data_IF_862257448809
#
_entry.id   IF_862257448809
#
_cell.length_a   1.000
_cell.length_b   1.000
_cell.length_c   1.000
_cell.angle_alpha   90.00
_cell.angle_beta   90.00
_cell.angle_gamma   90.00
#
_symmetry.space_group_name_H-M   'P 1'
#
loop_
_entity.id
_entity.type
_entity.pdbx_description
1 polymer ?
#
# COMPACT_ATOMS: atom_id res chain seq x y z
N UNK A 1 21.25 -10.03 15.73
CA UNK A 1 20.31 -11.14 15.04
C UNK A 1 20.54 -12.36 15.30
N UNK A 2 21.69 -12.79 14.51
CA UNK A 2 22.00 -14.04 15.51
C UNK A 2 21.82 -14.71 16.56
N UNK A 3 22.62 -14.24 17.50
CA UNK A 3 22.41 -14.18 19.10
C UNK A 3 21.42 -13.69 19.70
N UNK A 4 20.11 -13.32 18.72
CA UNK A 4 18.96 -13.62 19.47
C UNK A 4 17.88 -14.20 19.44
N UNK A 5 18.18 -15.45 18.21
CA UNK A 5 17.47 -16.46 17.78
C UNK A 5 18.18 -17.46 18.25
N UNK A 6 19.38 -17.71 18.96
CA UNK A 6 20.23 -18.80 18.88
C UNK A 6 20.69 -19.44 17.79
N UNK A 7 20.35 -19.21 17.16
CA UNK A 7 21.43 -19.72 15.52
C UNK A 7 22.74 -19.58 14.67
N UNK A 8 23.07 -20.25 13.90
CA UNK A 8 24.47 -19.81 13.10
C UNK A 8 24.13 -18.37 12.46
N UNK A 9 24.98 -18.06 12.31
CA UNK A 9 24.70 -16.95 11.71
C UNK A 9 24.55 -17.28 10.05
N UNK A 10 24.90 -18.00 9.78
CA UNK A 10 25.26 -18.78 8.10
C UNK A 10 23.64 -19.32 7.71
N UNK A 11 22.94 -19.70 8.75
CA UNK A 11 21.98 -20.31 8.91
C UNK A 11 20.87 -19.34 9.27
N UNK A 12 21.22 -18.48 9.33
CA UNK A 12 20.07 -16.81 9.67
C UNK A 12 20.04 -16.57 8.41
N UNK A 13 21.25 -15.96 7.57
CA UNK A 13 21.27 -15.84 6.35
C UNK A 13 20.57 -16.38 5.35
N UNK A 14 20.61 -17.60 5.37
CA UNK A 14 19.81 -18.48 4.55
C UNK A 14 18.09 -18.40 5.00
N UNK A 15 17.77 -17.94 6.21
CA UNK A 15 16.91 -18.18 6.45
C UNK A 15 16.04 -17.01 6.13
N UNK A 16 16.62 -15.90 5.89
CA UNK A 16 16.51 -14.29 5.39
C UNK A 16 16.61 -14.28 4.27
N UNK A 17 17.16 -14.94 3.55
CA UNK A 17 17.48 -15.07 2.08
C UNK A 17 15.71 -15.85 1.86
N UNK A 18 15.64 -16.88 1.98
CA UNK A 18 14.83 -17.49 1.99
C UNK A 18 13.27 -16.58 2.21
N UNK A 19 13.16 -15.63 3.28
CA UNK A 19 12.24 -15.00 3.29
C UNK A 19 12.22 -13.69 2.43
N UNK A 20 13.35 -13.26 1.92
CA UNK A 20 13.14 -12.54 0.81
C UNK A 20 12.53 -12.74 -0.44
N UNK A 21 13.18 -14.34 -1.33
CA UNK A 21 12.74 -14.60 -2.14
C UNK A 21 11.00 -15.37 -2.43
N UNK A 22 10.44 -15.36 -1.20
CA UNK A 22 9.09 -15.30 -1.22
C UNK A 22 8.32 -13.90 -0.92
N UNK A 23 9.02 -12.78 -0.91
CA UNK A 23 8.59 -11.42 -0.64
C UNK A 23 8.47 -10.93 0.38
N UNK A 24 8.39 -12.05 1.65
CA UNK A 24 8.32 -11.53 2.75
C UNK A 24 8.73 -10.81 3.60
N UNK A 25 9.76 -10.19 3.58
CA UNK A 25 11.09 -9.52 3.66
C UNK A 25 11.41 -8.73 2.43
N UNK A 26 11.92 -7.55 2.42
CA UNK A 26 12.90 -6.53 1.22
C UNK A 26 14.00 -6.48 2.35
N UNK A 27 15.36 -6.87 1.44
CA UNK A 27 16.19 -6.37 1.51
C UNK A 27 16.85 -5.02 0.59
N UNK A 28 16.62 -3.64 1.46
CA UNK A 28 17.32 -1.99 0.99
C UNK A 28 18.28 -1.60 1.32
N UNK A 29 19.74 -1.48 1.09
CA UNK A 29 20.85 -0.73 1.74
C UNK A 29 21.23 -2.00 2.27
N UNK A 30 21.67 -2.95 2.76
CA UNK A 30 21.86 -3.75 3.52
C UNK A 30 20.85 -3.62 5.09
N UNK A 31 19.75 -3.46 4.90
CA UNK A 31 18.79 -3.28 5.95
C UNK A 31 17.36 -4.33 5.44
N UNK A 32 16.88 -4.94 6.16
CA UNK A 32 16.00 -5.74 6.25
C UNK A 32 14.78 -5.14 6.82
N UNK A 33 13.26 -5.14 5.87
CA UNK A 33 12.35 -4.63 5.71
C UNK A 33 11.26 -5.43 6.06
N UNK A 34 10.20 -5.45 6.57
CA UNK A 34 8.88 -5.94 6.35
C UNK A 34 8.10 -5.28 5.28
N UNK A 35 7.15 -5.50 4.27
CA UNK A 35 6.36 -4.56 3.73
C UNK A 35 5.30 -4.65 4.29
N UNK A 36 4.83 -5.37 4.86
CA UNK A 36 3.39 -5.11 5.70
C UNK A 36 3.62 -4.13 6.97
N UNK A 37 4.36 -4.44 7.69
CA UNK A 37 5.22 -3.46 9.12
C UNK A 37 5.31 -2.05 8.49
N UNK A 38 6.22 -1.64 7.50
CA UNK A 38 6.33 -0.55 7.12
C UNK A 38 5.22 0.51 6.35
N UNK A 39 3.94 -0.24 6.13
CA UNK A 39 3.08 0.12 5.69
C UNK A 39 1.84 0.83 6.38
N UNK A 40 1.79 -0.36 8.00
CA UNK A 40 0.86 -0.25 8.63
C UNK A 40 1.67 0.87 9.77
N UNK A 41 2.62 0.96 9.57
CA UNK A 41 3.26 2.06 10.58
C UNK A 41 3.68 3.50 9.79
N UNK A 42 3.44 3.96 8.47
CA UNK A 42 4.02 4.71 7.81
C UNK A 42 2.88 6.00 8.42
N UNK A 43 1.33 5.91 8.77
CA UNK A 43 0.93 6.54 9.85
C UNK A 43 1.45 7.43 10.84
N UNK A 44 1.93 6.13 11.42
CA UNK A 44 2.58 6.48 12.89
C UNK A 44 3.76 7.25 12.59
N UNK A 45 5.00 6.95 11.90
CA UNK A 45 5.88 7.76 11.23
C UNK A 45 5.82 8.69 11.00
N UNK A 46 4.43 9.10 10.00
CA UNK A 46 4.27 10.07 8.91
C UNK A 46 3.92 11.49 10.30
N UNK A 47 2.95 11.09 11.43
CA UNK A 47 2.40 11.83 12.24
C UNK A 47 3.58 12.20 13.62
N UNK A 48 4.92 11.32 14.00
CA UNK A 48 5.75 11.62 14.41
C UNK A 48 6.62 12.76 13.78
N UNK A 49 6.81 12.45 12.60
CA UNK A 49 7.86 13.61 11.63
C UNK A 49 7.40 14.55 11.52
N UNK A 50 5.76 14.76 11.03
CA UNK A 50 5.23 16.29 11.29
C UNK A 50 5.05 16.97 12.70
N UNK A 51 5.01 15.92 13.70
CA UNK A 51 5.37 17.07 14.77
C UNK A 51 6.51 17.01 15.12
N UNK A 52 7.97 16.52 15.16
CA UNK A 52 9.67 17.36 15.01
C UNK A 52 8.72 18.24 14.17
N UNK A 53 8.76 18.62 13.31
CA UNK A 53 8.92 19.40 12.08
C UNK A 53 8.28 20.83 12.31
N UNK A 54 6.68 20.09 13.53
CA UNK A 54 6.54 21.63 13.55
C UNK A 54 7.30 22.56 14.94
N UNK A 55 7.55 21.41 15.55
CA UNK A 55 8.46 21.50 16.97
C UNK A 55 9.85 22.24 16.46
N UNK A 56 10.39 21.89 15.48
CA UNK A 56 11.80 22.81 15.36
C UNK A 56 10.80 24.11 14.54
N UNK A 57 9.86 24.09 13.34
CA UNK A 57 9.54 25.25 13.05
C UNK A 57 9.07 26.93 13.72
N UNK A 58 8.82 26.14 15.26
CA UNK A 58 8.52 27.39 16.12
C UNK A 58 9.56 27.39 17.02
N UNK A 59 11.10 26.71 16.71
CA UNK A 59 11.90 27.36 17.66
C UNK A 59 12.73 28.50 16.56
N UNK A 60 12.59 28.10 15.22
CA UNK A 60 13.06 29.04 14.54
C UNK A 60 12.71 30.22 14.94
N UNK A 61 11.27 29.94 14.65
CA UNK A 61 10.34 31.46 14.46
C UNK A 61 10.35 32.46 16.04
N UNK A 62 10.59 31.71 17.12
CA UNK A 62 10.83 32.11 18.23
C UNK A 62 12.53 32.91 19.06
N UNK A 63 13.45 32.28 17.97
CA UNK A 63 14.70 33.10 18.36
C UNK A 63 14.49 34.90 17.64
N UNK A 64 13.45 35.34 17.71
CA UNK A 64 13.00 36.73 17.15
C UNK A 64 12.51 37.72 19.13
N UNK A 65 13.16 36.82 19.87
CA UNK A 65 12.22 37.33 21.25
C UNK A 65 13.47 38.53 21.45
N UNK A 66 12.93 39.71 21.05
CA UNK A 66 13.50 41.11 21.63
C UNK A 66 13.28 40.64 23.24
N UNK A 67 14.60 40.93 24.10
CA UNK A 67 14.39 40.72 25.42
C UNK A 67 13.61 42.11 25.91
N UNK A 68 13.08 42.16 26.24
CA UNK A 68 11.89 43.32 27.17
C UNK A 68 12.11 42.20 28.72
N UNK A 69 13.39 43.05 29.13
CA UNK A 69 13.72 42.43 30.27
C UNK A 69 12.53 42.59 31.71
N UNK A 70 11.59 42.11 32.07
CA UNK A 70 10.70 42.49 33.51
C UNK A 70 11.57 41.07 34.39
N UNK A 71 12.68 42.29 35.11
CA UNK A 71 12.61 41.54 36.65
C UNK A 71 11.31 41.35 37.87
N UNK A 72 11.08 40.42 38.51
CA UNK A 72 10.85 40.02 39.65
C UNK A 72 10.75 38.52 39.86
N UNK A 73 11.45 38.24 40.39
CA UNK A 73 11.42 36.67 41.45
C UNK A 73 10.17 36.92 42.24
N UNK A 74 9.46 35.44 42.40
CA UNK A 74 9.39 34.84 43.60
C UNK A 74 9.40 33.36 43.51
N UNK A 75 10.55 32.93 44.25
CA UNK A 75 10.89 31.86 44.91
C UNK A 75 9.91 30.86 45.59
N UNK A 76 9.82 30.00 45.24
CA UNK A 76 9.22 28.65 46.32
C UNK A 76 10.20 27.65 46.01
N UNK A 77 11.35 27.48 46.94
CA UNK A 77 11.72 25.77 47.24
C UNK A 77 11.57 24.87 47.22
N UNK A 78 11.79 23.65 46.88
CA UNK A 78 11.89 22.49 47.49
C UNK A 78 12.86 21.49 46.54
N UNK A 79 14.02 21.77 46.89
CA UNK A 79 14.14 20.68 47.32
C UNK A 79 15.31 18.89 47.07
N UNK A 80 16.13 19.16 46.34
CA UNK A 80 16.81 17.80 46.11
C UNK A 80 16.37 16.65 46.13
N UNK A 81 16.63 15.58 45.34
CA UNK A 81 17.23 14.46 45.52
C UNK A 81 18.26 14.25 44.43
N UNK A 82 19.64 13.90 44.54
CA UNK A 82 20.84 13.75 43.85
C UNK A 82 20.83 12.92 42.53
N UNK A 83 21.43 13.19 41.18
CA UNK A 83 21.80 12.59 40.51
C UNK A 83 23.04 11.27 41.03
N UNK A 84 23.17 10.26 39.71
CA UNK A 84 24.24 9.54 40.03
C UNK A 84 24.85 9.37 38.34
N UNK A 85 26.35 10.06 38.48
CA UNK A 85 26.90 10.48 37.07
C UNK A 85 26.96 9.12 36.62
N UNK A 86 26.99 9.09 34.77
CA UNK A 86 27.58 7.69 34.31
C UNK A 86 28.38 8.55 33.36
N UNK A 87 29.85 8.72 33.11
CA UNK A 87 30.43 8.68 32.57
C UNK A 87 31.08 7.60 31.64
N UNK A 88 30.90 7.62 30.56
CA UNK A 88 31.63 6.53 29.67
C UNK A 88 31.58 7.49 28.14
N UNK A 89 32.54 8.06 27.97
CA UNK A 89 33.36 7.86 26.84
C UNK A 89 32.85 7.87 25.26
N UNK A 90 32.79 8.79 24.71
CA UNK A 90 32.88 9.08 23.57
C UNK A 90 33.88 8.27 22.48
N UNK A 91 34.41 6.81 21.92
CA UNK A 91 35.14 6.26 21.51
C UNK A 91 34.91 6.68 20.38
N UNK A 92 35.38 7.67 19.32
CA UNK A 92 35.64 8.09 17.72
C UNK A 92 36.44 7.20 17.47
N UNK A 93 35.99 5.80 16.35
CA UNK A 93 36.56 4.51 15.66
C UNK A 93 36.47 5.81 14.60
N UNK A 94 37.74 6.32 13.46
CA UNK A 94 38.01 5.85 12.50
C UNK A 94 38.40 4.80 12.05
N UNK A 95 37.80 4.39 11.03
CA UNK A 95 38.49 3.21 9.78
C UNK A 95 37.47 2.50 9.01
N UNK A 96 37.65 2.39 7.94
CA UNK A 96 38.49 2.41 6.74
C UNK A 96 37.44 1.63 5.39
N UNK A 97 37.51 2.94 4.27
CA UNK A 97 36.59 1.97 3.20
C UNK A 97 37.85 1.75 2.52
N UNK A 98 36.66 0.16 2.33
CA UNK A 98 36.89 -1.01 1.80
C UNK A 98 35.93 -1.16 0.72
N UNK A 99 36.52 -0.72 -0.56
CA UNK A 99 35.29 -0.58 -1.82
C UNK A 99 35.93 -1.90 -2.21
N UNK A 100 34.79 -3.23 -2.21
CA UNK A 100 34.31 -4.18 -2.69
C UNK A 100 33.40 -4.39 -3.60
N UNK A 101 34.30 -4.27 -4.82
CA UNK A 101 33.36 -4.16 -5.78
C UNK A 101 32.54 -5.67 -6.04
N UNK A 102 31.17 -5.57 -5.19
CA UNK A 102 30.49 -7.09 -5.95
C UNK A 102 29.59 -6.72 -7.22
N UNK A 103 30.90 -7.50 -7.95
CA UNK A 103 29.76 -7.61 -9.31
C UNK A 103 28.80 -8.41 -9.33
N UNK A 104 27.38 -7.54 -8.88
CA UNK A 104 26.44 -8.25 -8.58
C UNK A 104 25.93 -9.22 -9.92
N UNK A 105 26.68 -10.30 -10.52
CA UNK A 105 25.86 -11.31 -11.51
C UNK A 105 24.39 -11.56 -10.64
N UNK A 106 23.46 -10.88 -10.86
CA UNK A 106 22.21 -10.84 -10.99
C UNK A 106 21.79 -11.78 -12.46
N UNK A 107 22.39 -13.11 -12.14
CA UNK A 107 21.37 -14.45 -13.13
C UNK A 107 20.26 -14.32 -12.54
N UNK A 108 19.18 -13.60 -13.57
CA UNK A 108 17.87 -13.66 -13.58
C UNK A 108 17.96 -15.64 -13.85
N UNK A 109 17.45 -16.06 -12.42
CA UNK A 109 17.17 -17.19 -12.63
C UNK A 109 15.66 -16.88 -13.26
N UNK A 110 14.81 -17.51 -14.59
CA UNK A 110 14.05 -17.47 -15.23
C UNK A 110 12.95 -18.21 -14.17
N UNK A 111 12.27 -17.42 -13.21
CA UNK A 111 11.08 -18.17 -12.53
C UNK A 111 9.95 -19.12 -13.59
N UNK A 112 10.03 -20.19 -13.23
CA UNK A 112 9.01 -20.85 -13.92
C UNK A 112 7.69 -20.55 -13.14
N UNK A 113 7.23 -19.37 -13.12
CA UNK A 113 5.98 -19.48 -13.15
C UNK A 113 4.74 -20.28 -13.55
N UNK A 114 5.13 -21.42 -13.17
CA UNK A 114 4.13 -22.53 -13.52
C UNK A 114 2.64 -22.66 -13.09
N UNK A 115 2.10 -21.45 -12.42
CA UNK A 115 0.31 -21.23 -12.75
C UNK A 115 0.12 -20.36 -14.27
N UNK A 116 0.42 -21.34 -14.76
CA UNK A 116 0.12 -20.91 -16.45
C UNK A 116 -1.71 -20.70 -16.16
N UNK A 117 -2.16 -19.78 -16.34
CA UNK A 117 -3.47 -19.30 -16.32
C UNK A 117 -4.20 -20.47 -16.99
N UNK A 118 -5.04 -21.08 -16.90
CA UNK A 118 -6.26 -22.13 -17.88
C UNK A 118 -6.74 -20.91 -18.26
N UNK A 119 -6.46 -20.87 -19.43
CA UNK A 119 -7.19 -20.04 -20.82
C UNK A 119 -8.68 -20.49 -20.85
N UNK A 120 -9.46 -21.77 -21.04
CA UNK A 120 -10.02 -22.39 -21.27
C UNK A 120 -11.01 -21.71 -19.87
N UNK A 121 -11.05 -22.39 -18.99
CA UNK A 121 -11.74 -21.93 -17.57
C UNK A 121 -12.00 -20.38 -17.31
N UNK A 122 -10.74 -19.73 -17.34
CA UNK A 122 -11.18 -18.10 -17.18
C UNK A 122 -12.16 -17.86 -18.56
N UNK A 123 -12.11 -18.21 -19.56
CA UNK A 123 -13.13 -17.70 -20.78
C UNK A 123 -14.40 -17.91 -20.27
N UNK A 124 -14.40 -19.49 -20.12
CA UNK A 124 -15.96 -19.58 -19.25
C UNK A 124 -16.49 -19.19 -18.40
N UNK A 125 -15.52 -18.64 -17.45
CA UNK A 125 -16.20 -17.72 -16.26
C UNK A 125 -16.27 -16.03 -16.51
N UNK A 126 -15.37 -15.52 -17.75
CA UNK A 126 -15.74 -14.41 -18.44
C UNK A 126 -16.70 -14.30 -18.80
N UNK A 127 -17.26 -14.87 -20.13
CA UNK A 127 -18.56 -14.97 -20.95
C UNK A 127 -19.80 -15.26 -19.99
N UNK A 128 -19.57 -16.21 -18.41
CA UNK A 128 -20.48 -16.16 -17.66
C UNK A 128 -20.97 -14.42 -16.64
N UNK A 129 -19.79 -14.02 -17.09
CA UNK A 129 -19.70 -12.77 -16.09
C UNK A 129 -20.71 -11.64 -16.95
N UNK A 130 -20.76 -11.78 -18.01
CA UNK A 130 -20.99 -10.64 -18.96
C UNK A 130 -22.49 -10.48 -18.79
N UNK A 131 -23.11 -12.09 -18.93
CA UNK A 131 -24.25 -12.29 -18.67
C UNK A 131 -24.97 -11.99 -17.61
N UNK A 132 -24.43 -11.47 -16.22
CA UNK A 132 -24.42 -11.21 -15.19
C UNK A 132 -24.84 -9.69 -14.90
N UNK A 133 -26.50 -9.79 -13.75
CA UNK A 133 -26.80 -8.39 -13.37
C UNK A 133 -26.10 -7.65 -12.84
N UNK A 134 -24.76 -8.53 -12.13
CA UNK A 134 -23.85 -8.66 -10.85
C UNK A 134 -22.63 -7.02 -11.96
N UNK A 135 -22.36 -7.47 -13.05
CA UNK A 135 -21.83 -6.77 -14.28
C UNK A 135 -21.91 -5.36 -14.58
N UNK A 136 -23.40 -5.35 -14.87
CA UNK A 136 -24.02 -3.91 -15.25
C UNK A 136 -23.85 -3.33 -14.28
N UNK A 137 -24.30 -3.89 -12.85
CA UNK A 137 -24.42 -2.87 -11.70
C UNK A 137 -22.67 -2.32 -11.13
N UNK A 138 -21.61 -3.05 -11.90
CA UNK A 138 -20.41 -2.75 -11.47
C UNK A 138 -19.74 -1.87 -12.28
N UNK A 139 -20.29 -1.95 -13.87
CA UNK A 139 -20.15 -0.50 -14.77
C UNK A 139 -20.82 0.65 -13.95
N UNK A 140 -21.83 0.63 -13.68
CA UNK A 140 -22.73 1.85 -13.14
C UNK A 140 -22.25 2.29 -12.37
N UNK A 141 -21.89 1.44 -11.34
CA UNK A 141 -21.51 2.12 -10.16
C UNK A 141 -20.20 2.84 -10.00
N UNK A 142 -19.27 2.35 -10.64
CA UNK A 142 -18.16 2.61 -11.11
C UNK A 142 -17.57 3.49 -11.64
N UNK A 143 -18.33 3.76 -12.93
CA UNK A 143 -18.44 4.28 -14.29
C UNK A 143 -17.39 3.99 -14.66
N UNK A 144 -17.14 2.38 -14.98
CA UNK A 144 -16.27 2.12 -15.77
C UNK A 144 -16.66 1.26 -16.71
N UNK A 145 -16.05 1.24 -17.74
CA UNK A 145 -16.45 0.66 -19.58
C UNK A 145 -16.49 -0.96 -19.22
N UNK A 146 -16.89 -1.80 -19.90
CA UNK A 146 -17.48 -2.64 -19.81
C UNK A 146 -15.49 -3.92 -20.58
N UNK A 147 -15.01 -3.45 -20.83
CA UNK A 147 -13.25 -3.15 -20.57
C UNK A 147 -12.50 -3.44 -20.20
N UNK A 148 -13.07 -2.84 -19.04
CA UNK A 148 -11.93 -2.25 -18.15
C UNK A 148 -12.57 -3.16 -16.94
N UNK A 149 -14.00 -3.44 -16.68
CA UNK A 149 -14.33 -4.87 -16.01
C UNK A 149 -13.69 -5.80 -16.10
N UNK A 150 -13.65 -6.26 -17.20
CA UNK A 150 -13.28 -7.37 -17.73
C UNK A 150 -11.47 -7.68 -17.43
N UNK A 151 -10.95 -6.33 -17.32
CA UNK A 151 -8.87 -6.23 -17.30
C UNK A 151 -9.33 -6.53 -15.98
N UNK A 152 -10.09 -5.97 -15.08
CA UNK A 152 -10.05 -5.81 -13.90
C UNK A 152 -10.36 -7.60 -13.22
N UNK A 153 -11.25 -8.16 -13.76
CA UNK A 153 -11.82 -9.02 -13.72
C UNK A 153 -10.51 -10.56 -13.67
N UNK A 154 -9.98 -10.39 -14.90
CA UNK A 154 -8.63 -11.07 -15.53
C UNK A 154 -8.01 -10.77 -14.09
N UNK A 155 -7.65 -9.52 -13.71
CA UNK A 155 -6.41 -9.30 -12.56
C UNK A 155 -7.00 -9.83 -11.58
N UNK A 156 -7.66 -9.64 -10.96
CA UNK A 156 -8.61 -10.31 -9.81
C UNK A 156 -8.25 -11.72 -9.89
N UNK A 157 -8.57 -12.44 -11.07
CA UNK A 157 -8.67 -14.25 -11.55
C UNK A 157 -7.48 -14.53 -11.13
N UNK A 158 -6.06 -13.53 -12.05
CA UNK A 158 -4.58 -14.26 -11.83
C UNK A 158 -4.15 -14.39 -10.29
N UNK A 159 -4.51 -13.24 -9.67
CA UNK A 159 -4.18 -13.28 -8.38
C UNK A 159 -5.19 -14.46 -7.77
N UNK A 160 -5.91 -14.41 -7.27
CA UNK A 160 -7.03 -15.84 -6.88
C UNK A 160 -6.12 -16.68 -7.20
N UNK A 161 -5.98 -17.45 -8.64
CA UNK A 161 -5.29 -18.36 -9.36
C UNK A 161 -3.92 -18.54 -8.18
N UNK A 162 -2.91 -17.36 -8.12
CA UNK A 162 -1.74 -17.77 -7.50
C UNK A 162 -1.90 -18.03 -6.54
N UNK A 163 -2.72 -17.70 -5.59
CA UNK A 163 -3.26 -17.34 -4.03
C UNK A 163 -4.13 -19.27 -3.93
N UNK A 164 -4.26 -20.31 -4.95
CA UNK A 164 -5.04 -21.20 -5.10
C UNK A 164 -6.24 -20.95 -3.94
N UNK A 165 -7.16 -19.92 -4.13
CA UNK A 165 -8.45 -19.54 -3.78
C UNK A 165 -9.13 -19.98 -4.38
N UNK A 166 -9.59 -20.54 -5.52
CA UNK A 166 -10.33 -20.59 -6.67
C UNK A 166 -10.74 -21.83 -7.28
N UNK A 167 -9.64 -23.23 -6.59
CA UNK A 167 -9.50 -24.47 -6.74
C UNK A 167 -11.38 -25.13 -6.48
N UNK A 168 -12.01 -24.69 -5.63
CA UNK A 168 -13.12 -25.71 -5.28
C UNK A 168 -14.20 -24.12 -5.05
N UNK A 169 -13.88 -23.75 -5.78
CA UNK A 169 -15.13 -22.47 -5.92
C UNK A 169 -16.14 -21.94 -7.16
N UNK A 170 -17.27 -22.25 -6.67
CA UNK A 170 -18.52 -22.31 -8.16
C UNK A 170 -18.72 -20.91 -8.66
N UNK A 171 -18.98 -20.58 -9.87
CA UNK A 171 -18.89 -19.25 -10.88
C UNK A 171 -19.07 -18.39 -9.97
N UNK A 172 -20.26 -18.82 -9.27
CA UNK A 172 -21.20 -17.61 -8.54
C UNK A 172 -20.39 -17.25 -7.32
N UNK A 173 -19.85 -18.13 -6.99
CA UNK A 173 -18.50 -17.28 -6.10
C UNK A 173 -18.07 -16.62 -6.22
N UNK A 174 -16.92 -16.83 -7.27
CA UNK A 174 -15.94 -16.38 -7.89
C UNK A 174 -16.72 -15.11 -7.98
N UNK A 175 -17.53 -15.01 -8.75
CA UNK A 175 -18.71 -13.15 -8.99
C UNK A 175 -18.60 -12.74 -8.41
N UNK A 176 -18.86 -13.26 -6.67
CA UNK A 176 -19.75 -12.52 -5.64
C UNK A 176 -18.30 -11.95 -5.13
N UNK A 177 -17.26 -12.56 -5.02
CA UNK A 177 -15.90 -12.64 -4.91
C UNK A 177 -15.39 -11.25 -5.58
N UNK A 178 -15.49 -11.20 -6.70
CA UNK A 178 -15.37 -10.02 -7.25
C UNK A 178 -15.63 -8.84 -7.06
N UNK A 179 -17.10 -8.99 -7.25
CA UNK A 179 -17.90 -7.45 -7.10
C UNK A 179 -17.80 -7.22 -5.42
N UNK A 180 -17.43 -8.07 -4.48
CA UNK A 180 -17.01 -6.86 -3.56
C UNK A 180 -15.23 -6.42 -3.34
N UNK A 181 -14.81 -7.32 -4.41
CA UNK A 181 -12.77 -6.52 -4.45
C UNK A 181 -13.14 -5.35 -4.97
N UNK A 182 -13.78 -5.50 -6.10
CA UNK A 182 -13.51 -4.60 -7.37
C UNK A 182 -13.50 -2.78 -6.50
N UNK A 183 -14.52 -2.85 -5.56
CA UNK A 183 -14.58 -1.45 -4.99
C UNK A 183 -13.51 -0.74 -4.01
N UNK A 184 -12.65 -2.13 -3.54
CA UNK A 184 -11.79 -2.04 -2.53
C UNK A 184 -10.10 -1.72 -3.44
N UNK A 185 -10.17 -2.66 -4.42
CA UNK A 185 -9.34 -2.75 -5.21
C UNK A 185 -8.86 -1.00 -6.52
N UNK A 186 -10.08 -0.47 -6.67
CA UNK A 186 -10.03 0.53 -7.43
C UNK A 186 -9.88 1.28 -6.58
N UNK A 187 -10.20 1.76 -4.99
CA UNK A 187 -9.58 3.03 -4.24
C UNK A 187 -8.35 2.42 -3.51
N UNK A 188 -8.05 1.38 -3.52
CA UNK A 188 -6.27 1.72 -3.74
C UNK A 188 -5.51 2.09 -5.18
N UNK A 189 -5.45 1.37 -5.96
CA UNK A 189 -4.90 1.54 -7.61
C UNK A 189 -5.17 3.05 -7.47
N UNK A 190 -5.91 4.14 -6.88
CA UNK A 190 -6.25 5.64 -7.18
C UNK A 190 -6.51 5.98 -8.34
N UNK A 191 -6.55 5.13 -8.95
CA UNK A 191 -7.72 6.54 -10.28
C UNK A 191 -8.52 6.87 -9.54
N UNK A 192 -8.23 8.50 -9.71
CA UNK A 192 -9.31 9.08 -9.26
C UNK A 192 -10.79 8.82 -10.02
N UNK A 193 -11.65 8.79 -8.60
CA UNK A 193 -13.01 8.25 -9.26
C UNK A 193 -13.40 9.77 -10.02
N UNK A 194 -13.67 10.01 -11.18
CA UNK A 194 -14.05 11.10 -11.61
C UNK A 194 -15.49 11.33 -11.48
N UNK A 195 -15.45 12.09 -10.06
CA UNK A 195 -17.07 12.76 -9.47
C UNK A 195 -17.18 13.48 -11.06
N UNK A 196 -17.64 13.09 -11.92
CA UNK A 196 -19.10 13.46 -12.43
C UNK A 196 -19.59 14.62 -11.58
N UNK A 197 -19.50 15.81 -11.55
CA UNK A 197 -20.18 16.79 -10.98
C UNK A 197 -21.46 16.92 -11.65
N UNK A 198 -22.75 16.30 -11.68
CA UNK A 198 -23.58 16.67 -12.19
C UNK A 198 -23.22 17.85 -13.08
N UNK A 199 -23.26 18.07 -14.80
CA UNK A 199 -22.98 19.54 -14.94
C UNK A 199 -24.10 19.57 -15.14
N UNK A 200 -25.05 21.05 -14.70
CA UNK A 200 -26.17 21.59 -14.89
C UNK A 200 -26.29 22.00 -16.26
N UNK A 201 -26.75 21.26 -17.28
CA UNK A 201 -27.05 21.20 -18.46
C UNK A 201 -28.54 21.73 -18.00
N UNK A 202 -29.02 22.64 -18.77
CA UNK A 202 -30.29 23.21 -18.66
C UNK A 202 -31.17 22.72 -19.65
N UNK A 203 -31.83 21.50 -19.71
CA UNK A 203 -32.88 21.24 -20.28
C UNK A 203 -32.47 21.26 -21.96
N UNK A 204 -32.63 20.18 -22.92
CA UNK A 204 -33.00 19.82 -24.04
C UNK A 204 -32.21 18.56 -24.22
N UNK A 205 -33.23 17.37 -24.05
CA UNK A 205 -33.21 16.39 -24.39
C UNK A 205 -34.04 15.48 -23.94
N UNK A 206 -34.93 15.71 -23.24
CA UNK A 206 -36.08 14.36 -22.57
C UNK A 206 -37.24 13.94 -23.61
N UNK A 207 -37.32 14.94 -24.77
CA UNK A 207 -38.49 14.68 -25.85
C UNK A 207 -37.97 13.35 -26.72
N UNK A 208 -36.67 12.93 -27.00
CA UNK A 208 -36.53 11.85 -28.25
C UNK A 208 -36.32 10.53 -27.54
N UNK A 209 -36.07 10.47 -26.10
CA UNK A 209 -36.27 9.20 -25.80
C UNK A 209 -37.88 8.41 -25.48
N UNK A 210 -38.70 9.10 -25.35
CA UNK A 210 -40.25 9.11 -25.30
C UNK A 210 -41.19 8.53 -27.04
N UNK A 211 -40.30 9.15 -28.09
CA UNK A 211 -41.12 9.08 -28.98
C UNK A 211 -40.60 7.54 -29.60
N UNK A 212 -38.94 6.91 -29.08
CA UNK A 212 -38.90 5.37 -29.44
C UNK A 212 -39.47 4.85 -28.73
N UNK A 213 -40.87 4.78 -28.05
CA UNK A 213 -40.85 3.68 -27.08
C UNK A 213 -42.47 3.51 -27.74
N UNK A 214 -42.86 4.37 -28.22
CA UNK A 214 -44.54 3.80 -29.03
C UNK A 214 -44.37 3.30 -30.07
N UNK A 215 -43.23 3.02 -31.32
CA UNK A 215 -43.18 2.89 -32.11
C UNK A 215 -43.04 1.34 -32.27
N UNK A 216 -42.86 0.67 -31.34
CA UNK A 216 -42.35 -0.67 -30.82
C UNK A 216 -44.24 -1.54 -30.11
N UNK A 217 -45.11 -0.74 -30.29
CA UNK A 217 -46.47 -1.06 -29.68
C UNK A 217 -47.24 -1.29 -30.76
N UNK A 218 -46.94 -0.91 -31.92
CA UNK A 218 -47.57 -1.26 -33.54
C UNK A 218 -47.22 -2.89 -34.30
#
# INVERSE_FOLDING_TARGET
MAGDFDVEAEILDEIISYCVKIKLLLLENGKIYSFGLKKRLKPVIDKRNNAKDKFLSQKLEKESVSAKENTQSKVKYSKVKESKDIVVEVVTREEETSKTEIVEILEEVPLKNENILDEEKYSAIADYLENQTMFCTIQSQQKITENEVLEHFRFFYEQKVALKELKDQTQDEILRNFYFWVPIHLRTTGKKIIKLTPANDQGKGAAAALEMFELLKK
#
